data_IF_237622116798
#
_entry.id   IF_237622116798
#
_cell.length_a   1.000
_cell.length_b   1.000
_cell.length_c   1.000
_cell.angle_alpha   90.00
_cell.angle_beta   90.00
_cell.angle_gamma   90.00
#
_symmetry.space_group_name_H-M   'P 1'
#
loop_
_entity.id
_entity.type
_entity.pdbx_description
1 polymer ?
#
# COMPACT_ATOMS: atom_id res chain seq x y z
N UNK A 1 -14.90 0.27 -22.23
CA UNK A 1 -14.03 -0.26 -20.96
C UNK A 1 -13.64 -1.74 -21.43
N UNK A 2 -12.44 -2.58 -21.13
CA UNK A 2 -11.92 -3.55 -21.76
C UNK A 2 -12.96 -5.34 -21.55
N UNK A 3 -12.99 -6.48 -21.85
CA UNK A 3 -13.85 -7.30 -21.47
C UNK A 3 -12.50 -7.85 -21.21
N UNK A 4 -12.77 -8.95 -20.05
CA UNK A 4 -12.05 -9.75 -19.26
C UNK A 4 -11.56 -10.95 -20.50
N UNK A 5 -10.22 -11.09 -20.58
CA UNK A 5 -9.66 -11.71 -21.36
C UNK A 5 -8.73 -10.85 -22.40
N UNK A 6 -8.99 -9.57 -22.71
CA UNK A 6 -8.16 -8.76 -23.75
C UNK A 6 -7.55 -7.91 -23.33
N UNK A 7 -6.34 -8.46 -22.02
CA UNK A 7 -5.27 -7.84 -21.55
C UNK A 7 -4.24 -8.84 -21.65
N UNK A 8 -4.03 -9.14 -22.61
CA UNK A 8 -2.35 -10.16 -23.01
C UNK A 8 -1.08 -9.54 -22.76
N UNK A 9 -1.06 -8.53 -22.68
CA UNK A 9 0.36 -7.49 -22.83
C UNK A 9 0.47 -6.21 -21.87
N UNK A 10 1.52 -6.00 -21.10
CA UNK A 10 1.06 -4.88 -20.60
C UNK A 10 1.42 -3.45 -21.17
N UNK A 11 1.30 -3.42 -22.68
CA UNK A 11 1.30 -2.34 -23.28
C UNK A 11 0.30 -2.42 -24.33
N UNK A 12 -0.52 -3.21 -24.26
CA UNK A 12 -1.88 -2.96 -25.59
C UNK A 12 -1.43 -3.34 -27.03
N UNK A 13 -0.28 -3.64 -27.06
CA UNK A 13 0.31 -4.39 -28.58
C UNK A 13 0.61 -5.25 -28.52
N UNK A 14 0.30 -6.33 -29.40
CA UNK A 14 0.35 -8.06 -29.34
C UNK A 14 1.86 -8.09 -30.21
N UNK A 15 2.62 -6.69 -31.10
CA UNK A 15 3.65 -7.34 -32.05
C UNK A 15 4.60 -7.44 -31.34
N UNK A 16 5.65 -8.37 -32.18
CA UNK A 16 6.85 -8.36 -31.35
C UNK A 16 8.36 -7.35 -30.63
N UNK A 17 7.52 -6.20 -31.69
CA UNK A 17 7.93 -5.21 -31.46
C UNK A 17 8.04 -4.26 -29.96
N UNK A 18 6.93 -5.06 -29.44
CA UNK A 18 6.09 -4.46 -28.27
C UNK A 18 7.44 -4.42 -27.02
N UNK A 19 8.36 -5.27 -27.35
CA UNK A 19 9.14 -5.08 -25.55
C UNK A 19 10.36 -4.74 -26.57
N UNK A 20 10.62 -3.79 -27.16
CA UNK A 20 11.80 -2.95 -27.63
C UNK A 20 11.83 -1.67 -27.04
N UNK A 21 11.09 -1.16 -25.75
CA UNK A 21 10.98 -0.14 -25.00
C UNK A 21 10.53 -0.08 -24.11
N UNK A 22 11.03 -1.32 -23.24
CA UNK A 22 10.91 -1.68 -21.57
C UNK A 22 9.65 -2.23 -21.40
N UNK A 23 8.31 -2.60 -22.19
CA UNK A 23 7.60 -3.05 -22.23
C UNK A 23 7.49 -4.77 -21.77
N UNK A 24 7.03 -5.46 -21.23
CA UNK A 24 6.38 -6.98 -21.30
C UNK A 24 5.09 -6.99 -22.62
N UNK A 25 5.98 -7.81 -23.01
CA UNK A 25 4.64 -8.84 -23.90
C UNK A 25 4.90 -10.22 -23.11
N UNK A 26 4.65 -10.75 -21.78
CA UNK A 26 4.11 -11.40 -21.05
C UNK A 26 2.83 -11.18 -20.36
N UNK A 27 2.01 -12.47 -20.17
CA UNK A 27 1.07 -12.57 -19.61
C UNK A 27 1.22 -11.95 -18.08
N UNK A 28 0.65 -10.93 -17.51
CA UNK A 28 0.73 -10.22 -16.02
C UNK A 28 0.16 -11.21 -14.49
N UNK A 29 -0.47 -12.34 -15.00
CA UNK A 29 -0.63 -13.43 -14.07
C UNK A 29 -1.91 -12.65 -12.79
N UNK A 30 -2.34 -11.89 -13.37
CA UNK A 30 -3.10 -11.25 -12.69
C UNK A 30 -4.32 -12.52 -11.33
N UNK A 31 -4.81 -11.59 -10.12
CA UNK A 31 -4.96 -12.55 -9.58
C UNK A 31 -6.18 -13.46 -9.78
N UNK A 32 -7.42 -12.67 -9.93
CA UNK A 32 -8.79 -13.03 -10.91
C UNK A 32 -9.39 -11.66 -11.76
N UNK A 33 -8.58 -11.81 -12.87
CA UNK A 33 -8.71 -11.05 -14.18
C UNK A 33 -10.08 -10.92 -14.57
N UNK A 34 -10.96 -12.52 -14.72
CA UNK A 34 -12.50 -12.50 -14.98
C UNK A 34 -13.49 -11.73 -14.04
N UNK A 35 -12.89 -11.25 -13.06
CA UNK A 35 -13.66 -10.87 -11.96
C UNK A 35 -13.54 -9.66 -11.78
N UNK A 36 -12.60 -8.57 -12.64
CA UNK A 36 -12.09 -7.59 -12.22
C UNK A 36 -10.66 -7.02 -11.34
N UNK A 37 -10.56 -8.33 -10.81
CA UNK A 37 -8.84 -8.41 -9.86
C UNK A 37 -7.85 -8.52 -10.53
N UNK A 38 -7.43 -7.04 -10.53
CA UNK A 38 -6.34 -6.92 -11.27
C UNK A 38 -4.77 -6.37 -10.70
N UNK A 39 -5.14 -7.13 -9.64
CA UNK A 39 -3.81 -7.02 -8.25
C UNK A 39 -2.80 -8.55 -9.04
N UNK A 40 -1.85 -8.56 -8.89
CA UNK A 40 -0.82 -9.11 -9.38
C UNK A 40 -0.33 -10.70 -8.96
N UNK A 41 -0.92 -11.66 -8.95
CA UNK A 41 -0.10 -13.19 -8.69
C UNK A 41 1.29 -13.04 -8.05
N UNK A 42 1.38 -14.45 -7.42
CA UNK A 42 2.56 -14.57 -6.91
C UNK A 42 3.35 -15.40 -7.88
N UNK A 43 4.23 -14.40 -8.35
CA UNK A 43 5.22 -14.91 -9.79
C UNK A 43 4.37 -14.52 -10.90
N UNK A 44 3.92 -13.23 -10.90
CA UNK A 44 3.74 -12.62 -11.99
C UNK A 44 5.35 -12.15 -12.79
N UNK A 45 4.93 -11.86 -13.91
CA UNK A 45 6.40 -11.38 -14.26
C UNK A 45 6.92 -9.89 -14.45
N UNK A 46 5.61 -9.07 -14.03
CA UNK A 46 5.30 -7.71 -13.90
C UNK A 46 5.90 -7.14 -12.79
N UNK A 47 6.48 -8.27 -11.76
CA UNK A 47 6.76 -7.71 -10.26
C UNK A 47 8.42 -7.16 -10.62
N UNK A 48 8.23 -6.23 -9.69
CA UNK A 48 9.63 -5.54 -9.22
C UNK A 48 10.14 -4.94 -10.81
N UNK A 49 9.52 -4.84 -11.74
CA UNK A 49 10.45 -4.51 -13.42
C UNK A 49 9.68 -3.10 -13.69
N UNK A 50 9.00 -2.05 -13.22
CA UNK A 50 8.54 -1.26 -13.79
C UNK A 50 9.68 -0.35 -13.60
N UNK A 51 9.91 1.03 -14.05
CA UNK A 51 10.76 2.22 -14.10
C UNK A 51 10.80 2.88 -12.69
N UNK A 52 11.61 2.68 -11.82
CA UNK A 52 11.52 3.41 -10.08
C UNK A 52 11.58 4.83 -10.75
N UNK A 53 11.87 5.35 -11.42
CA UNK A 53 12.08 6.98 -11.55
C UNK A 53 10.52 7.23 -11.91
N UNK A 54 9.98 6.72 -12.92
CA UNK A 54 8.31 6.88 -12.43
C UNK A 54 7.99 6.54 -11.74
N UNK A 55 7.82 5.46 -11.26
CA UNK A 55 7.27 4.80 -9.65
C UNK A 55 7.17 6.04 -8.41
N UNK A 56 8.50 6.56 -8.57
CA UNK A 56 8.91 7.60 -7.62
C UNK A 56 7.92 8.97 -8.10
N UNK A 57 8.14 9.15 -9.22
CA UNK A 57 6.63 10.35 -9.24
C UNK A 57 5.58 10.07 -8.76
N UNK A 58 4.71 9.21 -9.35
CA UNK A 58 3.31 8.80 -9.01
C UNK A 58 2.77 7.88 -7.79
N UNK A 59 3.82 8.01 -6.65
CA UNK A 59 3.96 7.67 -5.59
C UNK A 59 3.22 6.61 -4.83
N UNK A 60 1.82 6.70 -5.64
CA UNK A 60 1.05 5.90 -5.00
C UNK A 60 0.13 4.98 -5.92
N UNK A 61 -0.28 3.64 -5.87
CA UNK A 61 -1.19 3.22 -6.73
C UNK A 61 -2.70 3.23 -6.38
N UNK A 62 -3.42 2.88 -7.50
CA UNK A 62 -5.31 2.61 -7.38
C UNK A 62 -5.84 2.41 -6.13
N UNK A 63 -4.74 1.52 -5.28
CA UNK A 63 -5.24 1.19 -3.66
C UNK A 63 -4.55 2.01 -3.19
N UNK A 64 -3.66 3.25 -2.82
CA UNK A 64 -3.07 3.83 -1.79
C UNK A 64 -2.23 3.36 -1.45
N UNK A 65 -1.14 2.09 -2.23
CA UNK A 65 -0.29 1.81 -1.26
C UNK A 65 1.09 2.17 -1.93
N UNK A 66 2.46 1.90 -1.38
CA UNK A 66 3.55 3.09 -2.28
C UNK A 66 3.79 2.47 -3.44
N UNK A 67 4.06 2.82 -4.68
CA UNK A 67 4.61 2.87 -5.82
C UNK A 67 5.74 1.92 -5.90
N UNK A 68 6.08 2.63 -4.99
CA UNK A 68 7.58 2.11 -4.73
C UNK A 68 7.86 1.19 -3.45
N UNK A 69 7.74 -0.31 -3.69
CA UNK A 69 7.52 -0.77 -2.54
C UNK A 69 9.00 -2.29 -2.78
N UNK A 70 9.06 -2.88 -1.46
CA UNK A 70 10.11 -4.14 -1.51
C UNK A 70 9.15 -5.27 -0.88
N UNK A 71 8.11 -5.59 -1.90
CA UNK A 71 7.34 -6.43 -1.80
C UNK A 71 7.55 -8.32 -1.41
N UNK A 72 8.90 -8.25 -1.42
CA UNK A 72 9.58 -9.44 -1.65
C UNK A 72 10.27 -9.55 -0.07
N UNK A 73 10.55 -8.23 0.27
CA UNK A 73 11.47 -8.28 1.65
C UNK A 73 12.94 -8.88 1.62
N UNK A 74 13.70 -8.18 0.25
CA UNK A 74 15.19 -8.56 -0.35
C UNK A 74 16.10 -7.50 0.50
N UNK A 75 15.36 -6.20 0.60
CA UNK A 75 16.38 -5.00 1.14
C UNK A 75 16.30 -4.17 -0.54
N UNK A 76 15.73 -4.24 -1.73
CA UNK A 76 15.79 -3.67 -2.54
C UNK A 76 14.41 -3.62 -3.06
N UNK A 77 14.19 -2.09 -2.99
CA UNK A 77 12.83 -1.60 -3.66
C UNK A 77 12.83 -1.58 -5.08
N UNK A 78 11.80 -2.42 -5.43
CA UNK A 78 11.50 -2.71 -7.00
C UNK A 78 10.27 -2.51 -7.33
N UNK A 79 9.63 -1.54 -7.81
CA UNK A 79 7.96 -1.25 -8.22
C UNK A 79 7.65 -2.34 -8.74
N UNK A 80 6.22 -2.63 -9.12
CA UNK A 80 5.78 -3.28 -10.16
C UNK A 80 5.00 -2.91 -11.18
N UNK A 81 5.18 -3.47 -12.74
CA UNK A 81 4.09 -2.92 -13.37
C UNK A 81 2.69 -3.08 -13.54
N UNK A 82 1.74 -2.43 -13.60
CA UNK A 82 0.50 -2.00 -13.41
C UNK A 82 -0.35 -1.50 -12.25
N UNK A 83 -1.56 -0.96 -12.35
CA UNK A 83 -2.55 -0.22 -11.46
C UNK A 83 -2.10 -0.32 -10.05
N UNK A 84 -1.42 -1.59 -9.66
CA UNK A 84 -1.48 -1.99 -8.14
C UNK A 84 -0.26 -2.62 -7.97
N UNK A 85 0.29 -2.43 -6.42
CA UNK A 85 1.67 -3.00 -6.07
C UNK A 85 1.43 -4.57 -5.23
N UNK A 86 2.48 -5.16 -5.26
CA UNK A 86 2.06 -6.33 -4.79
C UNK A 86 2.52 -5.76 -3.01
N UNK A 87 1.25 -5.91 -1.94
CA UNK A 87 2.17 -6.10 -1.20
C UNK A 87 1.61 -6.88 0.06
N UNK A 88 3.00 -6.87 1.18
CA UNK A 88 3.20 -8.03 1.72
C UNK A 88 2.46 -7.80 3.16
N UNK A 89 1.77 -6.84 3.47
CA UNK A 89 0.71 -6.52 4.35
C UNK A 89 -0.16 -5.68 3.93
N UNK A 90 -1.36 -5.71 4.56
CA UNK A 90 -2.17 -4.93 4.16
C UNK A 90 -2.87 -4.17 5.58
N UNK A 91 -3.80 -2.92 5.52
CA UNK A 91 -4.11 -2.46 6.85
C UNK A 91 -5.75 -2.41 6.47
N UNK A 92 -6.74 -3.54 7.07
CA UNK A 92 -7.54 -3.55 7.19
C UNK A 92 -8.18 -2.40 8.52
N UNK A 93 -9.34 -1.80 8.21
CA UNK A 93 -9.66 -0.50 9.11
C UNK A 93 -11.48 -1.28 8.61
N UNK A 94 -12.16 -1.29 9.94
CA UNK A 94 -13.20 -1.71 10.52
C UNK A 94 -13.91 -0.82 11.46
N UNK A 95 -15.24 -0.74 11.59
CA UNK A 95 -15.83 0.40 12.21
C UNK A 95 -15.91 1.60 11.89
N UNK A 96 -16.55 2.44 11.71
CA UNK A 96 -16.80 4.09 11.55
C UNK A 96 -16.08 4.89 12.46
N UNK A 97 -15.52 6.13 11.19
CA UNK A 97 -14.66 6.81 12.04
C UNK A 97 -16.02 7.92 13.27
N UNK A 98 -16.53 7.35 13.86
CA UNK A 98 -17.60 8.38 14.50
C UNK A 98 -17.32 8.61 15.48
N UNK A 99 -17.68 10.30 16.39
CA UNK A 99 -17.58 10.82 17.36
C UNK A 99 -17.77 9.80 18.37
N UNK A 100 -16.63 9.32 19.90
CA UNK A 100 -17.25 8.53 21.08
C UNK A 100 -16.93 6.76 20.43
N UNK A 101 -17.35 6.79 19.04
CA UNK A 101 -17.25 5.08 18.18
C UNK A 101 -15.67 5.03 18.69
N UNK A 102 -16.11 3.25 18.31
CA UNK A 102 -14.25 2.38 18.09
C UNK A 102 -14.06 2.34 16.58
N UNK A 103 -12.82 2.69 16.10
CA UNK A 103 -12.61 2.25 14.82
C UNK A 103 -11.32 1.39 15.21
N UNK A 104 -11.06 0.30 14.29
CA UNK A 104 -10.44 -0.58 14.55
C UNK A 104 -9.24 -0.98 13.43
N UNK A 105 -8.42 -0.91 13.81
CA UNK A 105 -7.23 -1.25 12.97
C UNK A 105 -6.28 -2.44 13.07
N UNK A 106 -6.07 -3.27 11.42
CA UNK A 106 -5.70 -4.91 11.47
C UNK A 106 -4.75 -4.45 10.70
N UNK A 107 -3.12 -5.18 11.06
CA UNK A 107 -2.41 -4.92 10.18
C UNK A 107 -2.28 -6.15 9.65
N UNK A 108 -2.80 -6.92 8.47
CA UNK A 108 -3.21 -8.34 7.65
C UNK A 108 -2.02 -8.48 6.62
N UNK A 109 -1.13 -9.86 7.11
CA UNK A 109 -0.33 -10.79 6.65
C UNK A 109 0.41 -11.57 7.34
N UNK A 110 1.58 -12.39 6.46
CA UNK A 110 2.64 -12.96 7.69
C UNK A 110 2.74 -12.20 8.24
N UNK A 111 2.25 -13.09 9.99
CA UNK A 111 2.75 -12.86 11.32
C UNK A 111 4.16 -12.73 11.94
N UNK A 112 4.88 -12.27 10.91
CA UNK A 112 6.49 -12.11 11.38
C UNK A 112 6.95 -11.17 10.96
N UNK A 113 6.66 -10.33 12.35
CA UNK A 113 6.85 -8.63 12.62
C UNK A 113 6.59 -7.73 13.51
N UNK A 114 6.71 -6.53 13.77
CA UNK A 114 6.55 -5.89 14.32
C UNK A 114 5.82 -4.52 13.67
N UNK A 115 4.02 -4.12 14.16
CA UNK A 115 3.98 -2.90 13.27
C UNK A 115 3.75 -1.77 14.14
N UNK A 116 3.30 -0.66 13.30
CA UNK A 116 3.08 0.14 13.88
C UNK A 116 1.75 1.13 13.15
N UNK A 117 0.40 1.43 13.68
CA UNK A 117 -0.37 2.06 12.88
C UNK A 117 -0.43 3.25 13.64
N UNK A 118 -0.39 4.35 11.73
CA UNK A 118 0.48 5.70 11.78
C UNK A 118 -1.16 6.72 12.03
N UNK A 119 -1.39 7.88 12.12
CA UNK A 119 -2.36 8.78 12.29
C UNK A 119 -1.52 9.98 11.43
N UNK A 120 -1.99 10.55 10.56
CA UNK A 120 -2.20 11.79 10.02
C UNK A 120 -2.55 12.46 9.41
N UNK A 121 -2.57 13.74 9.42
CA UNK A 121 -3.97 14.99 9.21
C UNK A 121 -3.36 15.65 7.69
N UNK A 122 -2.29 15.46 7.42
CA UNK A 122 -1.87 15.96 6.14
C UNK A 122 -1.70 15.06 5.15
N UNK A 123 -1.48 15.66 3.96
CA UNK A 123 -1.08 14.59 2.51
C UNK A 123 0.48 15.19 2.08
N UNK A 124 1.63 15.03 2.18
CA UNK A 124 2.66 15.32 1.79
C UNK A 124 3.25 13.57 1.60
N UNK A 125 4.16 14.00 0.57
CA UNK A 125 4.82 13.00 0.49
C UNK A 125 6.10 12.82 0.66
N UNK A 126 6.76 12.70 1.98
CA UNK A 126 8.33 12.97 1.97
C UNK A 126 9.24 11.65 1.47
N UNK A 127 10.44 11.55 0.88
CA UNK A 127 11.19 10.72 0.35
C UNK A 127 12.65 10.71 1.75
N UNK A 128 13.06 9.46 2.02
CA UNK A 128 14.19 9.23 2.66
C UNK A 128 15.14 8.27 1.97
N UNK A 129 16.38 8.37 1.03
CA UNK A 129 16.69 7.51 0.69
C UNK A 129 17.81 7.19 1.74
N UNK A 130 17.68 5.82 2.46
CA UNK A 130 19.14 5.12 3.21
C UNK A 130 18.65 4.14 4.00
N UNK A 131 16.96 3.54 3.99
CA UNK A 131 16.60 2.33 4.80
C UNK A 131 14.89 1.74 4.40
N UNK A 132 14.76 1.02 3.26
CA UNK A 132 13.21 1.04 3.17
C UNK A 132 12.23 1.90 3.03
N UNK A 133 10.83 1.82 2.29
CA UNK A 133 9.76 2.69 3.03
C UNK A 133 9.80 2.30 4.64
N UNK A 134 10.11 3.43 4.99
CA UNK A 134 9.91 3.27 6.97
C UNK A 134 8.78 5.03 7.00
N UNK A 135 7.86 5.45 6.35
CA UNK A 135 7.21 6.57 6.30
C UNK A 135 7.19 6.31 8.12
N UNK A 136 8.16 7.08 8.73
CA UNK A 136 7.69 8.21 9.95
C UNK A 136 8.21 9.60 9.17
N UNK A 137 7.42 10.67 8.67
CA UNK A 137 7.20 11.74 8.55
C UNK A 137 6.27 12.54 8.93
N UNK A 138 7.14 13.34 9.70
CA UNK A 138 6.13 14.92 10.71
C UNK A 138 7.55 15.68 10.46
N UNK A 139 7.27 16.41 10.19
CA UNK A 139 8.04 17.96 10.68
C UNK A 139 6.68 18.47 12.09
N UNK A 140 5.53 18.12 11.59
CA UNK A 140 4.39 18.22 12.61
C UNK A 140 3.08 17.23 11.73
N UNK A 141 2.40 16.85 12.64
CA UNK A 141 1.13 15.88 12.60
C UNK A 141 1.09 14.34 12.09
N UNK A 142 2.21 13.72 12.37
CA UNK A 142 1.82 12.05 12.27
C UNK A 142 2.18 11.35 13.83
N UNK A 143 0.83 10.27 14.08
CA UNK A 143 1.00 10.40 15.36
C UNK A 143 0.55 8.83 15.65
N UNK A 144 1.62 7.80 16.45
CA UNK A 144 1.82 6.54 16.24
C UNK A 144 0.37 6.57 17.19
N UNK A 145 -0.61 5.34 16.97
CA UNK A 145 -1.68 4.97 17.69
C UNK A 145 -1.52 3.58 18.29
N UNK A 146 -0.70 3.10 17.47
CA UNK A 146 -0.65 1.38 18.26
C UNK A 146 0.86 0.86 17.40
N UNK A 147 1.06 -0.25 18.53
CA UNK A 147 2.54 -0.78 18.04
C UNK A 147 1.49 -2.36 18.19
N UNK A 148 1.80 -3.48 16.88
CA UNK A 148 1.16 -4.66 17.23
C UNK A 148 1.52 -5.76 16.35
N UNK A 149 1.70 -6.48 16.69
CA UNK A 149 1.72 -7.72 16.00
C UNK A 149 1.10 -7.97 14.63
N UNK A 150 1.36 -8.22 13.81
CA UNK A 150 0.30 -8.35 11.89
C UNK A 150 -0.35 -9.67 12.71
N UNK A 151 -1.60 -9.06 12.07
CA UNK A 151 -3.16 -10.09 12.56
C UNK A 151 -3.52 -9.78 14.08
N UNK A 152 -3.51 -8.84 14.59
CA UNK A 152 -3.78 -8.56 15.82
C UNK A 152 -4.14 -7.41 15.83
N UNK A 153 -5.95 -7.61 15.93
CA UNK A 153 -6.51 -6.41 15.83
C UNK A 153 -6.60 -5.22 16.81
N UNK A 154 -6.70 -3.67 16.86
CA UNK A 154 -6.77 -2.51 17.41
C UNK A 154 -7.91 -2.28 17.66
N UNK A 155 -8.62 -1.88 18.51
CA UNK A 155 -9.73 -1.22 18.77
C UNK A 155 -9.28 0.25 19.29
N UNK A 156 -9.19 1.60 18.42
CA UNK A 156 -9.07 3.00 18.68
C UNK A 156 -10.17 3.70 19.07
N UNK A 157 -10.58 4.56 20.43
CA UNK A 157 -11.54 5.24 20.70
C UNK A 157 -11.36 6.36 19.83
N UNK A 158 -12.42 6.95 18.89
CA UNK A 158 -12.24 8.41 18.60
C UNK A 158 -12.97 9.55 19.20
N UNK A 159 -12.51 10.60 19.00
CA UNK A 159 -12.66 11.74 19.90
C UNK A 159 -13.79 12.29 19.75
N UNK A 160 -14.59 12.64 21.29
CA UNK A 160 -16.04 13.07 21.32
C UNK A 160 -15.51 14.72 21.75
N UNK A 161 -15.14 15.27 19.81
CA UNK A 161 -14.81 16.82 19.78
C UNK A 161 -15.45 17.15 18.73
N UNK A 162 -16.96 17.91 19.04
CA UNK A 162 -17.76 18.32 17.93
C UNK A 162 -17.17 19.28 17.09
N UNK A 163 -15.59 19.92 17.19
CA UNK A 163 -14.97 20.90 16.56
C UNK A 163 -14.12 19.97 15.18
N UNK A 164 -14.33 18.91 15.37
CA UNK A 164 -13.64 17.72 14.83
C UNK A 164 -14.87 16.86 13.15
N UNK A 165 -16.15 17.50 13.57
CA UNK A 165 -17.00 17.34 12.68
C UNK A 165 -16.85 17.61 11.16
N UNK A 166 -16.45 16.32 9.88
CA UNK A 166 -16.04 15.92 8.61
C UNK A 166 -14.59 16.52 8.43
N UNK A 167 -13.79 16.22 10.26
CA UNK A 167 -12.08 16.63 10.09
C UNK A 167 -11.50 15.84 9.50
N UNK A 168 -10.92 15.37 8.14
CA UNK A 168 -10.08 14.18 7.43
C UNK A 168 -9.16 13.86 8.17
N UNK A 169 -8.62 12.74 7.74
CA UNK A 169 -7.65 11.89 8.74
C UNK A 169 -7.32 10.91 7.64
N UNK A 170 -5.89 10.21 7.48
CA UNK A 170 -5.55 9.05 7.08
C UNK A 170 -4.59 8.42 7.88
N UNK A 171 -5.04 6.54 7.66
CA UNK A 171 -4.11 6.00 8.54
C UNK A 171 -3.66 5.01 8.25
N UNK A 172 -2.43 4.74 8.40
CA UNK A 172 -1.43 3.61 7.44
C UNK A 172 -0.86 3.20 8.75
N UNK A 173 -0.86 1.72 7.82
CA UNK A 173 0.17 0.71 9.12
C UNK A 173 1.50 0.78 8.10
N UNK A 174 2.71 0.39 9.38
CA UNK A 174 3.89 0.22 8.93
C UNK A 174 4.52 -1.64 9.49
N UNK A 175 4.98 -2.51 8.84
CA UNK A 175 5.76 -3.66 9.08
C UNK A 175 6.99 -3.61 9.10
N UNK A 176 7.41 -4.10 10.21
CA UNK A 176 9.04 -4.67 10.21
C UNK A 176 9.31 -6.35 10.10
N UNK A 177 10.00 -6.72 9.53
CA UNK A 177 9.86 -8.15 9.53
C UNK A 177 10.81 -8.46 10.51
N UNK A 178 10.20 -9.59 11.17
CA UNK A 178 11.00 -10.60 12.54
C UNK A 178 12.09 -10.69 12.35
N UNK A 179 12.51 -11.45 10.70
CA UNK A 179 13.48 -11.85 10.36
C UNK A 179 14.30 -11.31 10.22
N UNK A 180 14.36 -9.95 9.46
CA UNK A 180 15.20 -9.06 9.21
C UNK A 180 14.79 -8.00 9.65
N UNK A 181 15.21 -7.07 10.73
CA UNK A 181 14.79 -5.35 10.87
C UNK A 181 15.05 -4.76 10.12
N UNK A 182 16.13 -5.29 9.40
CA UNK A 182 16.51 -3.90 7.90
C UNK A 182 15.15 -3.82 6.79
N UNK A 183 14.06 -5.20 6.94
CA UNK A 183 13.22 -5.18 6.05
C UNK A 183 11.60 -4.63 6.47
N UNK A 184 10.93 -4.17 5.38
CA UNK A 184 9.59 -3.30 5.95
C UNK A 184 8.60 -2.53 5.21
N UNK A 185 7.79 -2.36 5.14
CA UNK A 185 7.06 -1.98 4.06
C UNK A 185 6.00 -1.35 4.59
N UNK A 186 5.39 -0.27 3.99
CA UNK A 186 4.10 0.44 4.42
C UNK A 186 2.66 -0.54 3.86
N UNK A 187 1.49 -0.40 4.53
CA UNK A 187 0.29 -0.93 3.94
C UNK A 187 0.24 0.28 3.02
N UNK A 188 -1.16 0.17 2.43
CA UNK A 188 -1.58 1.16 1.77
C UNK A 188 -2.63 2.28 2.89
N UNK A 189 -2.86 3.13 2.48
CA UNK A 189 -3.55 4.35 3.14
C UNK A 189 -5.00 4.24 3.03
N UNK A 190 -5.54 4.27 4.43
CA UNK A 190 -6.81 4.65 4.43
C UNK A 190 -7.51 5.88 4.86
N UNK A 191 -8.34 6.79 3.95
CA UNK A 191 -8.69 7.71 4.08
C UNK A 191 -10.01 7.80 4.56
N UNK A 192 -10.32 9.09 5.53
CA UNK A 192 -11.20 8.80 6.50
C UNK A 192 -11.73 10.50 6.85
N UNK A 193 -12.89 10.64 7.16
CA UNK A 193 -12.80 11.88 7.84
C UNK A 193 -13.99 11.62 9.65
N UNK A 194 -13.75 12.17 10.36
CA UNK A 194 -14.76 11.76 11.81
C UNK A 194 -16.54 12.20 11.04
N UNK A 195 -17.22 11.49 11.60
CA UNK A 195 -18.16 12.23 12.10
C UNK A 195 -19.04 12.08 13.47
N UNK A 196 -19.96 13.06 13.13
CA UNK A 196 -21.05 12.80 14.41
C UNK A 196 -21.88 11.64 14.20
#
# INVERSE_FOLDING_TARGET
GYIAGEILSSNGDPSPGAAAFGNLNLDPLFENAALGDLRLGAGSPCLGVADQGVADLIKVDALEASRSADHALSGIVLPDMGAYERKTWSLEVTGLATMGGVQTYNLVGPSTGLGAVLLGVSEFPFYYVEYGYLLIGAPFQVTVVAYLPPNFPFGAPMPILPALDGFPFTVQGIVVSAFNTTRGNFTERFRTRLVL
#
